data_IF_462029225570
#
_entry.id   IF_462029225570
#
_cell.length_a   1.000
_cell.length_b   1.000
_cell.length_c   1.000
_cell.angle_alpha   90.00
_cell.angle_beta   90.00
_cell.angle_gamma   90.00
#
_symmetry.space_group_name_H-M   'P 1'
#
loop_
_entity.id
_entity.type
_entity.pdbx_description
1 polymer ?
#
# COMPACT_ATOMS: atom_id res chain seq x y z
N UNK A 1 42.13 14.92 -25.76
CA UNK A 1 41.69 14.18 -24.20
C UNK A 1 40.89 14.73 -23.44
N UNK A 2 40.45 16.25 -23.50
CA UNK A 2 39.93 16.58 -22.38
C UNK A 2 38.19 16.40 -22.76
N UNK A 3 37.78 16.05 -24.05
CA UNK A 3 36.25 16.18 -24.32
C UNK A 3 35.52 14.78 -23.73
N UNK A 4 35.89 13.89 -23.12
CA UNK A 4 35.50 12.21 -22.53
C UNK A 4 35.69 11.93 -21.28
N UNK A 5 35.94 13.46 -20.75
CA UNK A 5 36.05 13.42 -19.27
C UNK A 5 34.51 14.09 -18.67
N UNK A 6 34.37 15.24 -19.58
CA UNK A 6 33.32 15.97 -19.24
C UNK A 6 32.10 15.19 -19.58
N UNK A 7 32.17 14.21 -20.23
CA UNK A 7 31.10 13.73 -20.86
C UNK A 7 30.60 12.20 -20.07
N UNK A 8 31.99 12.12 -18.95
CA UNK A 8 31.97 10.71 -17.91
C UNK A 8 31.10 11.64 -16.75
N UNK A 9 31.17 12.61 -15.88
CA UNK A 9 31.16 13.25 -15.13
C UNK A 9 29.13 13.87 -15.10
N UNK A 10 28.91 14.14 -16.49
CA UNK A 10 27.59 14.44 -16.48
C UNK A 10 26.92 13.07 -16.38
N UNK A 11 27.02 12.05 -16.80
CA UNK A 11 26.49 10.91 -16.93
C UNK A 11 26.43 10.29 -15.17
N UNK A 12 27.21 10.28 -14.55
CA UNK A 12 27.38 10.04 -12.98
C UNK A 12 25.87 11.10 -12.19
N UNK A 13 26.40 12.25 -12.78
CA UNK A 13 25.22 13.25 -12.06
C UNK A 13 23.99 12.88 -12.55
N UNK A 14 23.67 12.22 -13.91
CA UNK A 14 22.69 12.22 -14.34
C UNK A 14 21.90 10.87 -13.57
N UNK A 15 22.87 9.84 -12.92
CA UNK A 15 22.67 8.45 -12.39
C UNK A 15 22.30 8.76 -10.96
N UNK A 16 23.06 9.99 -10.32
CA UNK A 16 22.90 10.07 -9.15
C UNK A 16 21.31 11.13 -8.93
N UNK A 17 21.04 11.71 -9.61
CA UNK A 17 19.39 12.15 -10.23
C UNK A 17 18.75 11.51 -9.99
N UNK A 18 18.98 10.65 -10.96
CA UNK A 18 17.93 9.07 -11.14
C UNK A 18 17.71 8.43 -9.66
N UNK A 19 19.29 8.01 -8.95
CA UNK A 19 18.65 7.09 -7.73
C UNK A 19 18.13 7.74 -6.67
N UNK A 20 17.87 9.44 -6.42
CA UNK A 20 17.95 10.10 -5.75
C UNK A 20 15.92 10.12 -6.06
N UNK A 21 15.59 10.30 -7.13
CA UNK A 21 14.07 10.77 -7.53
C UNK A 21 13.70 8.72 -6.86
N UNK A 22 14.43 7.91 -7.75
CA UNK A 22 13.82 6.64 -6.98
C UNK A 22 13.88 6.49 -5.51
N UNK A 23 14.67 6.69 -4.99
CA UNK A 23 14.18 6.47 -3.36
C UNK A 23 13.15 7.77 -2.69
N UNK A 24 13.52 8.74 -3.62
CA UNK A 24 12.24 9.49 -2.79
C UNK A 24 10.97 8.93 -3.40
N UNK A 25 10.88 8.10 -4.15
CA UNK A 25 9.34 7.51 -4.47
C UNK A 25 8.87 6.23 -3.92
N UNK A 26 9.82 5.88 -3.33
CA UNK A 26 9.75 4.80 -2.49
C UNK A 26 9.29 5.08 -0.99
N UNK A 27 9.33 6.30 -0.38
CA UNK A 27 8.93 6.64 0.70
C UNK A 27 6.85 6.67 0.70
N UNK A 28 6.35 7.02 -0.35
CA UNK A 28 5.18 6.78 -0.11
C UNK A 28 5.24 4.96 -0.13
N UNK A 29 4.78 4.41 0.71
CA UNK A 29 4.12 3.20 0.42
C UNK A 29 2.88 2.99 -0.72
N UNK A 30 3.21 2.16 -1.77
CA UNK A 30 2.05 2.37 -3.22
C UNK A 30 0.68 2.04 -2.76
N UNK A 31 0.57 1.13 -1.42
CA UNK A 31 -0.25 0.24 -0.76
C UNK A 31 -1.09 0.84 -0.15
N UNK A 32 -0.96 2.25 -0.22
CA UNK A 32 -1.71 3.11 1.27
C UNK A 32 -2.74 3.46 1.44
N UNK A 33 -2.70 4.33 -0.32
CA UNK A 33 -4.08 4.85 -0.77
C UNK A 33 -5.15 3.88 -1.02
N UNK A 34 -4.76 3.04 -1.42
CA UNK A 34 -5.83 1.65 -2.00
C UNK A 34 -6.19 0.52 -0.73
N UNK A 35 -5.55 0.85 0.08
CA UNK A 35 -5.64 0.16 1.14
C UNK A 35 -6.80 1.10 2.75
N UNK A 36 -6.41 2.36 2.39
CA UNK A 36 -7.06 3.61 3.08
C UNK A 36 -8.69 3.44 2.32
N UNK A 37 -8.57 3.47 0.73
CA UNK A 37 -9.92 3.53 0.00
C UNK A 37 -10.79 2.40 0.61
N UNK A 38 -9.98 1.09 0.32
CA UNK A 38 -10.83 -0.36 0.50
C UNK A 38 -11.58 -0.06 2.15
N UNK A 39 -11.02 0.19 2.98
CA UNK A 39 -11.26 0.22 4.27
C UNK A 39 -12.84 0.88 5.00
N UNK A 40 -12.71 2.81 4.32
CA UNK A 40 -13.32 3.21 4.22
C UNK A 40 -14.57 3.22 3.39
N UNK A 41 -14.71 2.43 2.35
CA UNK A 41 -15.95 1.98 1.90
C UNK A 41 -16.14 0.89 2.64
N UNK A 42 -15.51 -0.49 3.36
CA UNK A 42 -16.34 -0.95 4.66
C UNK A 42 -17.06 -0.46 5.89
N UNK A 43 -16.46 0.69 6.13
CA UNK A 43 -16.86 1.32 7.28
C UNK A 43 -18.17 2.18 6.62
N UNK A 44 -18.07 2.69 5.95
CA UNK A 44 -19.59 3.27 5.16
C UNK A 44 -20.86 2.31 5.46
N UNK A 45 -20.09 0.72 4.57
CA UNK A 45 -21.07 -0.35 4.35
C UNK A 45 -21.70 -1.10 5.71
N UNK A 46 -20.78 -0.80 6.80
CA UNK A 46 -20.52 -1.48 7.87
C UNK A 46 -22.31 -0.58 8.86
N UNK A 47 -21.89 0.69 8.40
CA UNK A 47 -22.84 1.76 8.95
C UNK A 47 -24.30 1.17 8.49
N UNK A 48 -24.51 1.15 7.08
CA UNK A 48 -25.60 0.48 6.30
C UNK A 48 -26.29 -0.74 6.97
N UNK A 49 -25.43 -1.18 7.90
CA UNK A 49 -26.14 -2.37 7.85
C UNK A 49 -25.67 -3.91 7.26
N UNK A 50 -24.69 -3.60 5.86
CA UNK A 50 -24.65 -4.62 4.89
C UNK A 50 -23.53 -5.27 5.27
N UNK A 51 -23.75 -6.81 5.07
CA UNK A 51 -22.43 -7.92 5.66
C UNK A 51 -21.14 -7.61 5.20
N UNK A 52 -20.25 -6.80 5.53
CA UNK A 52 -19.05 -6.77 4.88
C UNK A 52 -17.87 -8.21 4.69
N UNK A 53 -18.24 -9.12 5.55
CA UNK A 53 -17.46 -10.65 5.38
C UNK A 53 -16.95 -10.81 4.11
N UNK A 54 -18.04 -10.75 2.91
CA UNK A 54 -17.77 -11.16 1.76
C UNK A 54 -16.74 -9.80 0.94
N UNK A 55 -16.79 -8.73 1.57
CA UNK A 55 -15.61 -7.74 1.03
C UNK A 55 -14.25 -7.91 1.22
N UNK A 56 -14.41 -8.41 2.41
CA UNK A 56 -13.32 -8.43 3.07
C UNK A 56 -12.46 -9.41 2.53
N UNK A 57 -12.93 -10.35 1.84
CA UNK A 57 -12.44 -11.57 1.52
C UNK A 57 -11.73 -10.97 -0.01
N UNK A 58 -12.25 -10.38 -0.29
CA UNK A 58 -11.73 -9.71 -1.88
C UNK A 58 -10.79 -8.11 -1.66
N UNK A 59 -10.43 -8.05 -0.17
CA UNK A 59 -9.92 -7.07 0.32
C UNK A 59 -8.25 -6.77 -0.83
N UNK A 60 -7.75 -8.27 -0.38
CA UNK A 60 -6.42 -8.17 -0.83
C UNK A 60 -6.38 -7.60 -2.31
N UNK A 61 -6.62 -8.66 -3.57
CA UNK A 61 -7.54 -8.30 -4.79
C UNK A 61 -7.47 -6.73 -5.18
N UNK A 62 -8.47 -5.92 -4.51
CA UNK A 62 -8.59 -4.65 -4.28
C UNK A 62 -7.57 -3.71 -3.84
N UNK A 63 -6.86 -4.12 -2.71
CA UNK A 63 -5.40 -3.26 -2.10
C UNK A 63 -4.37 -3.56 -3.05
N UNK A 64 -4.24 -4.99 -3.55
CA UNK A 64 -2.78 -5.20 -4.55
C UNK A 64 -2.80 -4.86 -5.97
N UNK A 65 -4.49 -3.97 -6.22
CA UNK A 65 -4.79 -3.74 -7.80
C UNK A 65 -4.47 -4.86 -8.85
N UNK A 66 -5.05 -6.27 -8.01
CA UNK A 66 -4.52 -7.48 -8.98
C UNK A 66 -3.44 -8.07 -9.09
N UNK A 67 -2.45 -7.75 -8.44
CA UNK A 67 -1.09 -8.15 -8.41
C UNK A 67 -1.00 -9.17 -7.74
N UNK A 68 -0.48 -10.11 -8.66
CA UNK A 68 -0.65 -11.83 -8.26
C UNK A 68 0.54 -11.76 -6.73
N UNK A 69 1.75 -11.06 -6.94
CA UNK A 69 2.91 -11.45 -5.90
C UNK A 69 2.62 -10.25 -4.81
N UNK A 70 1.53 -9.37 -4.72
CA UNK A 70 1.22 -8.49 -3.54
C UNK A 70 -0.12 -9.15 -2.95
N UNK A 71 -1.05 -9.56 -3.54
CA UNK A 71 -2.32 -10.59 -3.07
C UNK A 71 -1.71 -11.70 -2.49
N UNK A 72 -0.69 -12.55 -2.77
CA UNK A 72 -0.41 -13.76 -1.99
C UNK A 72 0.92 -12.89 -0.53
N UNK A 73 0.98 -11.88 -0.81
CA UNK A 73 1.59 -11.73 0.40
C UNK A 73 0.50 -10.59 1.62
N UNK A 74 0.01 -9.93 0.76
CA UNK A 74 -1.48 -9.17 1.19
C UNK A 74 -2.68 -10.50 2.15
N UNK A 75 -2.80 -11.41 1.80
CA UNK A 75 -3.70 -12.86 1.87
C UNK A 75 -3.30 -13.39 3.57
N UNK A 76 -1.59 -13.69 3.49
CA UNK A 76 -0.61 -13.91 4.40
C UNK A 76 -0.65 -12.57 5.73
N UNK A 77 -0.22 -11.34 5.10
CA UNK A 77 -0.91 -10.57 6.37
C UNK A 77 -2.09 -10.18 6.64
N UNK A 78 -3.14 -10.53 6.05
CA UNK A 78 -4.70 -10.65 6.72
C UNK A 78 -4.78 -11.69 7.73
N UNK A 79 -4.48 -13.11 7.14
CA UNK A 79 -4.54 -14.04 8.29
C UNK A 79 -4.11 -13.66 9.51
N UNK A 80 -2.92 -12.91 9.35
CA UNK A 80 -1.59 -12.67 10.31
C UNK A 80 -3.11 -11.99 11.62
N UNK A 81 -3.34 -10.96 10.67
CA UNK A 81 -3.71 -9.49 11.64
C UNK A 81 -5.40 -9.83 11.50
N UNK A 82 -5.87 -10.91 11.02
CA UNK A 82 -7.55 -10.66 10.80
C UNK A 82 -8.04 -10.41 12.03
N UNK A 83 -7.94 -11.32 13.52
CA UNK A 83 -8.87 -10.74 14.19
C UNK A 83 -8.41 -9.28 14.57
N UNK A 84 -7.35 -8.35 14.58
CA UNK A 84 -7.18 -7.51 14.78
C UNK A 84 -8.46 -6.24 13.73
N UNK A 85 -7.86 -6.93 12.73
CA UNK A 85 -8.74 -5.73 11.80
C UNK A 85 -10.00 -6.01 11.90
N UNK A 86 -10.86 -7.17 12.18
CA UNK A 86 -12.21 -7.38 12.28
C UNK A 86 -12.69 -6.57 13.63
N UNK A 87 -11.66 -6.54 14.63
CA UNK A 87 -11.84 -5.50 15.78
C UNK A 87 -12.44 -4.05 15.59
N UNK A 88 -10.81 -3.81 14.59
CA UNK A 88 -10.91 -2.31 14.22
C UNK A 88 -12.06 -1.85 13.85
N UNK A 89 -12.56 -2.67 12.59
CA UNK A 89 -13.54 -2.54 11.63
C UNK A 89 -15.10 -2.15 12.85
N UNK A 90 -15.17 -3.50 13.27
CA UNK A 90 -16.38 -3.06 14.35
C UNK A 90 -16.31 -1.72 15.20
N UNK A 91 -15.11 -1.48 15.82
CA UNK A 91 -14.99 -0.12 16.80
C UNK A 91 -15.42 0.79 15.67
N UNK A 92 -15.16 1.10 14.82
CA UNK A 92 -15.20 1.89 13.45
C UNK A 92 -13.91 3.07 13.89
N UNK A 93 -12.71 2.20 14.20
CA UNK A 93 -11.86 3.53 13.83
C UNK A 93 -11.37 3.23 12.35
N UNK A 94 -10.48 4.83 12.29
CA UNK A 94 -10.15 5.28 11.13
C UNK A 94 -9.12 4.39 10.16
N UNK A 95 -9.49 4.29 8.87
CA UNK A 95 -9.25 3.63 7.88
C UNK A 95 -7.41 3.39 7.32
N UNK A 96 -6.60 4.52 8.48
CA UNK A 96 -5.55 5.29 7.80
C UNK A 96 -4.76 4.38 9.26
N UNK A 97 -4.99 4.19 10.88
CA UNK A 97 -5.23 3.79 11.74
C UNK A 97 -5.09 1.92 11.10
N UNK A 98 -5.80 1.67 10.48
CA UNK A 98 -6.14 0.12 9.90
C UNK A 98 -5.00 -0.46 9.17
N UNK A 99 -4.75 0.62 8.34
CA UNK A 99 -3.70 0.24 7.28
C UNK A 99 -2.34 0.54 7.81
N UNK A 100 -2.09 1.44 8.95
CA UNK A 100 -0.74 0.92 9.57
C UNK A 100 -0.68 -0.18 10.38
N UNK A 101 -1.81 -0.41 10.62
CA UNK A 101 -1.42 -1.42 11.49
C UNK A 101 -0.95 -2.85 10.76
N UNK A 102 -1.62 -2.86 9.53
CA UNK A 102 -1.26 -4.15 8.81
C UNK A 102 -0.37 -3.42 7.86
N UNK A 103 0.40 -2.94 7.94
CA UNK A 103 1.78 -2.47 7.56
C UNK A 103 1.49 -2.08 5.55
N UNK A 104 0.22 -1.92 5.57
CA UNK A 104 0.24 -1.15 4.09
C UNK A 104 0.40 0.42 3.85
N UNK A 105 -0.09 1.09 4.97
CA UNK A 105 0.55 2.30 5.53
C UNK A 105 1.64 1.91 6.33
#
# INVERSE_FOLDING_TARGET
>A
MLSITFKKMKFLVFFLLLTLNVLLTFEQKPLCNPCTSFFDKIQKLNQEGVNTADKLKNMCYEITLGSQILNVICKRIMVRNLDTITQEIKTLKDSNAICRKVNFC
#
